data_IF_561043537097
#
_entry.id   IF_561043537097
#
_cell.length_a   1.000
_cell.length_b   1.000
_cell.length_c   1.000
_cell.angle_alpha   90.00
_cell.angle_beta   90.00
_cell.angle_gamma   90.00
#
_symmetry.space_group_name_H-M   'P 1'
#
loop_
_entity.id
_entity.type
_entity.pdbx_description
1 polymer ?
#
# COMPACT_ATOMS: atom_id res chain seq x y z
N UNK A 1 -23.01 12.96 -3.81
CA UNK A 1 -21.52 12.39 -4.45
C UNK A 1 -21.83 11.16 -5.47
N UNK A 2 -21.57 11.24 -6.06
CA UNK A 2 -22.17 9.83 -7.38
C UNK A 2 -20.54 9.23 -6.99
N UNK A 3 -20.53 7.95 -8.27
CA UNK A 3 -19.65 6.80 -8.24
C UNK A 3 -18.64 7.32 -8.86
N UNK A 4 -18.92 7.98 -10.01
CA UNK A 4 -18.19 8.36 -10.55
C UNK A 4 -16.82 9.52 -10.35
N UNK A 5 -17.76 9.95 -9.99
CA UNK A 5 -16.93 11.32 -9.22
C UNK A 5 -16.06 11.01 -8.11
N UNK A 6 -16.16 10.36 -7.24
CA UNK A 6 -15.38 9.49 -6.70
C UNK A 6 -14.23 8.94 -7.09
N UNK A 7 -14.28 8.19 -7.77
CA UNK A 7 -13.20 6.97 -8.80
C UNK A 7 -12.73 7.88 -9.42
N UNK A 8 -13.01 9.10 -10.24
CA UNK A 8 -12.05 10.32 -11.21
C UNK A 8 -11.68 10.83 -10.07
N UNK A 9 -11.80 11.14 -8.89
CA UNK A 9 -10.70 12.00 -7.99
C UNK A 9 -9.91 10.92 -6.93
N UNK A 10 -10.42 9.84 -6.78
CA UNK A 10 -9.33 8.72 -6.20
C UNK A 10 -8.07 8.22 -7.39
N UNK A 11 -8.99 8.21 -8.78
CA UNK A 11 -8.12 7.65 -9.31
C UNK A 11 -7.27 8.26 -10.11
N UNK A 12 -7.36 9.87 -10.22
CA UNK A 12 -6.08 10.73 -10.34
C UNK A 12 -4.97 11.08 -9.51
N UNK A 13 -5.66 10.39 -7.99
CA UNK A 13 -4.18 10.43 -7.31
C UNK A 13 -3.26 8.50 -6.85
N UNK A 14 -3.89 7.59 -7.43
CA UNK A 14 -3.63 6.53 -6.96
C UNK A 14 -3.11 6.08 -7.61
N UNK A 15 -3.48 7.06 -9.46
CA UNK A 15 -2.60 6.46 -10.86
C UNK A 15 -1.08 7.15 -10.72
N UNK A 16 -1.07 8.38 -9.74
CA UNK A 16 0.50 9.13 -9.60
C UNK A 16 1.44 7.57 -9.46
N UNK A 17 1.01 6.83 -8.52
CA UNK A 17 2.12 5.80 -7.67
C UNK A 17 1.75 4.16 -8.53
N UNK A 18 0.50 4.12 -9.16
CA UNK A 18 0.29 2.50 -8.89
C UNK A 18 -0.04 2.59 -10.87
N UNK A 19 0.89 1.63 -11.87
CA UNK A 19 2.09 0.68 -10.84
C UNK A 19 3.27 2.28 -11.02
N UNK A 20 4.46 1.93 -9.98
CA UNK A 20 5.69 2.27 -9.89
C UNK A 20 6.12 0.90 -9.68
N UNK A 21 7.05 1.25 -10.78
CA UNK A 21 7.98 -0.77 -10.43
C UNK A 21 9.50 -0.27 -9.76
N UNK A 22 9.86 1.45 -10.70
CA UNK A 22 11.40 1.40 -9.44
C UNK A 22 10.62 2.80 -8.55
N UNK A 23 11.20 2.52 -7.23
CA UNK A 23 10.77 3.73 -6.34
C UNK A 23 11.41 4.88 -6.62
N UNK A 24 12.29 4.93 -7.07
CA UNK A 24 13.18 6.54 -7.60
C UNK A 24 12.08 7.35 -8.22
N UNK A 25 11.45 6.07 -9.39
CA UNK A 25 10.82 7.32 -10.28
C UNK A 25 9.59 7.94 -9.63
N UNK A 26 9.43 7.64 -8.28
CA UNK A 26 8.60 8.19 -7.54
C UNK A 26 8.81 9.73 -7.55
N UNK A 27 9.79 10.23 -7.31
CA UNK A 27 10.76 11.80 -7.21
C UNK A 27 9.87 12.50 -8.45
N UNK A 28 9.24 11.71 -9.78
CA UNK A 28 9.11 12.56 -10.78
C UNK A 28 7.60 13.20 -10.18
N UNK A 29 6.65 12.00 -9.73
CA UNK A 29 5.54 12.98 -9.05
C UNK A 29 5.65 13.70 -7.59
N UNK A 30 6.67 13.05 -7.15
CA UNK A 30 6.83 13.51 -5.85
C UNK A 30 8.66 14.45 -5.25
N UNK A 31 8.83 15.70 -5.93
CA UNK A 31 10.25 15.72 -6.05
C UNK A 31 10.92 16.44 -4.54
N UNK A 32 9.78 16.42 -3.95
CA UNK A 32 10.29 17.31 -2.56
C UNK A 32 10.58 16.29 -1.60
N UNK A 33 10.34 14.94 -1.91
CA UNK A 33 9.78 13.93 -1.18
C UNK A 33 9.39 12.88 -0.65
N UNK A 34 8.73 11.80 -0.42
CA UNK A 34 7.93 11.08 0.05
C UNK A 34 8.32 9.67 1.13
N UNK A 35 7.15 9.52 1.75
CA UNK A 35 6.65 8.04 2.37
C UNK A 35 6.11 7.28 2.23
N UNK A 36 6.35 6.18 2.01
CA UNK A 36 6.32 4.68 1.98
C UNK A 36 5.59 3.97 3.07
N UNK A 37 4.72 3.44 3.20
CA UNK A 37 3.99 2.76 4.40
C UNK A 37 2.97 1.27 3.70
N UNK A 38 3.45 0.37 4.83
CA UNK A 38 2.51 -0.82 3.82
C UNK A 38 2.60 -1.83 5.24
N UNK A 39 1.40 -2.05 5.71
CA UNK A 39 1.16 -2.53 6.89
C UNK A 39 0.50 -4.28 6.60
N UNK A 40 0.61 -5.24 7.03
CA UNK A 40 -0.51 -6.53 6.81
C UNK A 40 -0.13 -7.68 7.97
N UNK A 41 -1.01 -8.44 7.94
CA UNK A 41 -1.19 -9.19 8.96
C UNK A 41 -0.42 -10.28 8.56
N UNK A 42 0.63 -10.97 9.65
CA UNK A 42 1.47 -12.17 9.77
C UNK A 42 1.19 -13.18 11.23
N UNK A 43 1.05 -14.13 10.48
CA UNK A 43 0.95 -15.34 11.44
C UNK A 43 1.83 -16.75 12.05
N UNK A 44 2.31 -16.63 13.12
CA UNK A 44 3.20 -17.59 13.64
C UNK A 44 3.03 -18.36 14.88
N UNK A 45 2.61 -20.04 14.90
CA UNK A 45 2.10 -20.45 15.68
C UNK A 45 1.24 -19.63 16.42
N UNK A 46 0.29 -20.12 15.25
CA UNK A 46 -1.23 -19.32 15.96
C UNK A 46 -1.20 -17.75 16.56
N UNK A 47 0.19 -17.34 16.84
CA UNK A 47 0.06 -16.03 17.18
C UNK A 47 -0.03 -15.01 16.00
N UNK A 48 -0.92 -13.84 16.08
CA UNK A 48 -0.89 -12.99 14.98
C UNK A 48 -0.02 -11.84 15.60
N UNK A 49 0.77 -11.79 14.23
CA UNK A 49 1.93 -10.41 13.95
C UNK A 49 1.39 -9.77 13.31
N UNK A 50 2.01 -7.99 13.23
CA UNK A 50 1.43 -6.97 11.84
C UNK A 50 3.33 -6.97 12.03
N UNK A 51 3.27 -6.62 10.07
CA UNK A 51 4.53 -6.67 9.56
C UNK A 51 4.33 -5.10 8.67
N UNK A 52 5.50 -4.48 8.63
CA UNK A 52 4.78 -2.57 8.94
C UNK A 52 6.23 -3.20 7.79
N UNK A 53 6.36 -2.27 6.52
CA UNK A 53 7.63 -1.65 5.57
C UNK A 53 7.13 0.01 5.86
N UNK A 54 8.04 0.61 6.13
CA UNK A 54 8.10 2.25 6.28
C UNK A 54 9.09 2.58 5.31
N UNK A 55 9.37 3.18 4.36
CA UNK A 55 10.36 3.89 3.77
C UNK A 55 10.36 5.17 3.69
N UNK A 56 11.08 6.04 3.48
CA UNK A 56 11.78 7.91 3.38
C UNK A 56 12.41 7.81 1.93
N UNK A 57 11.62 8.56 0.91
CA UNK A 57 12.50 9.11 0.02
C UNK A 57 12.57 10.36 0.22
N UNK A 58 13.81 10.93 0.44
CA UNK A 58 13.62 12.55 0.99
C UNK A 58 14.38 13.51 0.06
N UNK A 59 15.29 12.70 -1.07
CA UNK A 59 15.39 13.70 -2.24
C UNK A 59 16.27 12.78 -3.73
N UNK A 60 15.75 13.39 -4.69
CA UNK A 60 16.59 12.42 -5.90
C UNK A 60 18.29 12.35 -5.55
N UNK A 61 18.30 10.50 -5.84
CA UNK A 61 20.39 10.73 -5.99
C UNK A 61 20.57 10.56 -4.60
N UNK A 62 19.45 10.18 -3.64
CA UNK A 62 20.15 9.78 -1.90
C UNK A 62 19.14 8.66 -2.15
N UNK A 63 19.92 7.57 -1.40
CA UNK A 63 18.98 6.32 -1.12
C UNK A 63 17.82 6.54 -0.27
N UNK A 64 16.78 5.80 -1.33
CA UNK A 64 15.42 5.67 -0.13
C UNK A 64 16.08 4.18 0.85
N UNK A 65 15.26 4.90 2.50
CA UNK A 65 15.78 3.73 3.42
C UNK A 65 14.63 3.75 4.23
N UNK A 66 14.96 2.76 4.63
CA UNK A 66 13.58 2.24 6.07
C UNK A 66 13.94 1.21 6.85
N UNK A 67 12.32 1.35 7.22
CA UNK A 67 12.42 -0.35 8.10
C UNK A 67 11.41 -1.29 8.26
N UNK A 68 11.69 -2.37 8.34
CA UNK A 68 10.73 -3.55 7.92
C UNK A 68 10.62 -4.37 9.74
N UNK A 69 9.12 -4.16 10.02
CA UNK A 69 8.95 -4.06 11.89
C UNK A 69 8.34 -5.13 11.82
N UNK A 70 8.71 -6.58 12.52
CA UNK A 70 7.55 -7.20 13.19
C UNK A 70 6.98 -6.87 14.69
N UNK A 71 5.75 -6.81 14.82
CA UNK A 71 5.18 -6.37 15.81
C UNK A 71 4.16 -6.93 16.46
N UNK A 72 3.59 -7.06 17.40
CA UNK A 72 2.49 -7.65 18.04
C UNK A 72 1.41 -6.41 17.50
N UNK A 73 0.04 -7.74 17.19
CA UNK A 73 -0.72 -6.93 16.61
C UNK A 73 -1.70 -6.55 17.68
N UNK A 74 -1.30 -6.86 18.74
CA UNK A 74 -2.79 -6.28 20.11
C UNK A 74 -1.91 -5.36 20.70
N UNK A 75 -0.74 -5.44 21.59
CA UNK A 75 0.33 -4.68 21.98
C UNK A 75 1.28 -3.56 21.56
N UNK A 76 1.14 -3.75 20.06
CA UNK A 76 2.14 -3.11 19.30
C UNK A 76 3.81 -2.99 19.54
N UNK A 77 4.20 -4.21 20.82
CA UNK A 77 5.13 -4.31 21.08
C UNK A 77 6.15 -4.69 19.77
N UNK A 78 7.78 -4.30 19.28
CA UNK A 78 8.13 -4.61 18.30
C UNK A 78 9.18 -5.59 19.03
N UNK A 79 9.11 -6.60 17.74
CA UNK A 79 9.96 -8.04 18.28
C UNK A 79 11.32 -7.66 17.40
N UNK A 80 10.99 -7.10 16.00
CA UNK A 80 11.81 -6.99 15.28
C UNK A 80 12.27 -6.03 14.36
N UNK A 81 13.13 -5.69 14.15
CA UNK A 81 13.27 -4.54 13.38
C UNK A 81 14.54 -4.10 12.31
N UNK A 82 14.64 -4.32 11.25
CA UNK A 82 15.51 -4.64 9.98
C UNK A 82 15.27 -3.56 9.37
N UNK A 83 16.58 -2.80 9.09
CA UNK A 83 17.17 -1.69 8.19
C UNK A 83 17.14 -2.22 6.74
N UNK A 84 16.35 -1.38 5.36
CA UNK A 84 16.36 -1.93 4.63
C UNK A 84 16.30 -0.19 3.73
N UNK A 85 17.42 -0.39 2.44
CA UNK A 85 18.01 0.48 1.28
C UNK A 85 17.66 -0.13 0.32
N UNK A 86 16.60 1.29 -0.56
CA UNK A 86 16.21 0.55 -1.97
C UNK A 86 17.85 0.94 -2.57
N UNK A 87 18.07 0.33 -3.27
CA UNK A 87 19.17 1.07 -4.95
C UNK A 87 19.04 -0.22 -5.69
N UNK A 88 20.33 0.25 -7.10
CA UNK A 88 19.97 -0.83 -7.85
C UNK A 88 18.67 -1.55 -8.17
N UNK A 89 17.47 -0.92 -8.44
CA UNK A 89 16.45 -0.90 -8.23
C UNK A 89 15.72 -2.67 -7.62
N UNK A 90 16.16 -2.46 -5.98
CA UNK A 90 15.73 -3.90 -5.52
C UNK A 90 16.54 -3.38 -3.87
N UNK A 91 15.70 -3.92 -3.38
CA UNK A 91 15.78 -4.00 -1.59
C UNK A 91 17.31 -4.53 -0.92
N UNK A 92 17.82 -4.17 -0.11
CA UNK A 92 18.90 -4.79 0.80
C UNK A 92 18.87 -4.63 1.90
N UNK A 93 18.60 -5.66 2.72
CA UNK A 93 18.22 -5.74 4.14
C UNK A 93 19.90 -5.70 5.42
N UNK A 94 19.95 -5.07 6.21
CA UNK A 94 20.73 -6.03 6.92
C UNK A 94 20.38 -7.11 7.67
N UNK A 95 19.75 -7.98 7.30
CA UNK A 95 19.30 -9.60 7.68
C UNK A 95 18.24 -10.06 6.45
N UNK A 96 18.89 -10.68 5.63
CA UNK A 96 18.46 -10.43 4.26
C UNK A 96 17.62 -12.00 4.44
N UNK A 97 17.76 -12.82 5.82
CA UNK A 97 16.94 -14.80 5.55
C UNK A 97 15.86 -14.06 6.54
N UNK A 98 16.05 -12.98 7.33
CA UNK A 98 14.21 -12.73 8.44
C UNK A 98 14.16 -11.72 7.27
N UNK A 99 14.74 -11.19 6.55
CA UNK A 99 13.62 -10.09 5.65
C UNK A 99 12.78 -10.55 4.59
N UNK A 100 13.01 -11.24 4.36
CA UNK A 100 12.40 -12.89 3.21
C UNK A 100 11.37 -13.77 3.54
N UNK A 101 11.27 -13.73 5.09
CA UNK A 101 10.35 -14.52 5.61
C UNK A 101 9.38 -13.60 6.00
N UNK A 102 9.57 -12.45 6.38
CA UNK A 102 8.80 -11.83 6.58
C UNK A 102 8.06 -10.92 5.85
N UNK A 103 8.62 -10.54 4.80
CA UNK A 103 8.22 -9.94 3.32
C UNK A 103 8.73 -10.70 2.45
N UNK A 104 8.17 -11.64 1.84
CA UNK A 104 8.34 -12.84 1.14
C UNK A 104 8.29 -11.88 -0.61
N UNK A 105 7.15 -11.19 -1.00
CA UNK A 105 7.00 -10.56 -1.86
C UNK A 105 8.07 -9.64 -2.04
N UNK A 106 9.18 -8.80 -1.54
CA UNK A 106 10.19 -7.69 -1.59
C UNK A 106 9.74 -6.53 -2.53
N UNK A 107 8.49 -6.08 -2.53
CA UNK A 107 7.47 -5.33 -3.05
C UNK A 107 6.95 -4.94 -2.77
N UNK A 108 5.94 -3.43 -3.00
CA UNK A 108 4.98 -2.64 -2.71
C UNK A 108 3.98 -3.52 -3.49
N UNK A 109 2.73 -3.06 -2.89
CA UNK A 109 1.92 -3.44 -3.87
C UNK A 109 1.53 -2.57 -4.85
N UNK A 110 1.83 -1.13 -4.86
CA UNK A 110 1.89 -0.16 -5.72
C UNK A 110 2.32 -0.32 -6.95
N UNK A 111 3.91 -1.09 -6.69
CA UNK A 111 4.65 -1.59 -7.87
C UNK A 111 4.22 -2.61 -8.97
N UNK A 112 3.34 -3.36 -8.48
CA UNK A 112 2.89 -4.29 -8.81
C UNK A 112 1.51 -4.54 -9.60
N UNK A 113 0.64 -3.60 -9.37
CA UNK A 113 -1.13 -3.32 -9.73
C UNK A 113 -0.97 -2.10 -10.55
N UNK A 114 -1.65 -1.40 -11.60
CA UNK A 114 -2.49 -0.60 -11.99
C UNK A 114 -3.57 -0.09 -11.45
N UNK A 115 -3.66 0.75 -11.06
CA UNK A 115 -4.97 1.53 -9.84
C UNK A 115 -5.22 3.01 -10.91
N UNK A 116 -6.33 2.78 -11.39
CA UNK A 116 -7.21 3.98 -12.63
C UNK A 116 -8.23 4.34 -12.13
N UNK A 117 -9.03 5.54 -12.61
CA UNK A 117 -10.39 5.86 -13.06
C UNK A 117 -11.29 4.44 -13.51
N UNK A 118 -10.96 4.12 -15.22
CA UNK A 118 -11.40 3.24 -15.85
C UNK A 118 -11.68 2.02 -14.95
N UNK A 119 -10.11 1.33 -14.57
CA UNK A 119 -10.20 0.05 -13.77
C UNK A 119 -10.95 0.10 -12.96
N UNK A 120 -11.35 1.12 -11.92
CA UNK A 120 -12.16 1.52 -10.87
C UNK A 120 -13.38 1.38 -11.00
N UNK A 121 -13.94 1.67 -12.33
CA UNK A 121 -15.22 1.74 -12.66
C UNK A 121 -15.52 0.28 -13.43
N UNK A 122 -14.61 -0.89 -13.54
CA UNK A 122 -15.23 -1.81 -13.65
C UNK A 122 -15.43 -2.89 -12.34
N UNK A 123 -15.12 -2.58 -11.38
CA UNK A 123 -15.19 -3.08 -10.40
C UNK A 123 -16.40 -2.91 -9.71
N UNK A 124 -16.81 -4.32 -8.73
CA UNK A 124 -18.00 -4.18 -7.93
C UNK A 124 -18.34 -3.00 -6.70
N UNK A 125 -18.77 -2.57 -6.76
CA UNK A 125 -18.99 -1.79 -5.87
C UNK A 125 -19.71 -2.49 -4.59
N UNK A 126 -18.95 -2.09 -3.43
CA UNK A 126 -19.71 -2.33 -1.79
C UNK A 126 -20.76 -1.14 -1.71
N UNK A 127 -19.96 -0.48 -1.05
CA UNK A 127 -20.15 0.93 -0.30
C UNK A 127 -19.62 2.12 -0.44
N UNK A 128 -19.98 3.05 -0.65
CA UNK A 128 -19.56 4.24 -0.75
C UNK A 128 -19.88 5.68 0.04
N UNK A 129 -19.11 6.05 0.65
CA UNK A 129 -19.79 7.43 1.80
C UNK A 129 -18.92 9.14 1.45
N UNK A 130 -19.71 9.70 1.65
CA UNK A 130 -19.00 11.41 2.04
C UNK A 130 -19.41 12.31 3.32
N UNK A 131 -18.76 12.61 3.52
CA UNK A 131 -19.11 13.46 4.98
C UNK A 131 -18.98 14.72 4.58
N UNK A 132 -19.72 15.84 4.80
CA UNK A 132 -19.88 17.01 4.15
C UNK A 132 -19.24 17.67 4.74
N UNK A 133 -19.42 17.39 6.45
CA UNK A 133 -18.57 18.24 7.55
C UNK A 133 -16.89 18.52 7.64
N UNK A 134 -16.71 17.22 7.03
CA UNK A 134 -14.91 17.43 7.14
C UNK A 134 -14.56 16.92 5.71
N UNK A 135 -15.52 16.82 4.87
CA UNK A 135 -14.91 16.17 3.52
C UNK A 135 -14.12 15.39 3.17
N UNK A 136 -14.47 14.31 4.38
CA UNK A 136 -13.89 12.58 4.15
C UNK A 136 -14.64 11.91 3.14
N UNK A 137 -14.13 11.00 2.22
CA UNK A 137 -15.13 10.22 1.37
C UNK A 137 -13.91 8.69 0.91
N UNK A 138 -14.87 8.05 1.00
CA UNK A 138 -14.64 6.58 0.53
C UNK A 138 -15.89 5.93 -0.02
N UNK A 139 -14.81 4.66 -1.14
CA UNK A 139 -15.34 3.84 -1.50
C UNK A 139 -14.61 2.82 -1.45
N UNK A 140 -15.51 1.36 -1.39
CA UNK A 140 -15.13 -0.13 -1.11
C UNK A 140 -15.66 -0.68 -2.54
N UNK A 141 -14.98 -1.72 -2.28
CA UNK A 141 -15.05 -2.61 -3.62
C UNK A 141 -15.10 -3.97 -2.97
N UNK A 142 -16.04 -5.03 -3.68
CA UNK A 142 -15.77 -6.46 -3.33
C UNK A 142 -14.94 -7.03 -4.83
N UNK A 143 -13.88 -7.42 -4.58
CA UNK A 143 -12.63 -7.45 -5.68
C UNK A 143 -12.43 -9.26 -5.75
N UNK A 144 -12.08 -9.57 -6.51
CA UNK A 144 -11.37 -10.83 -7.01
C UNK A 144 -10.26 -10.67 -8.57
N UNK A 145 -9.31 -10.27 -7.73
CA UNK A 145 -8.19 -9.72 -8.55
C UNK A 145 -7.30 -10.54 -8.53
N UNK A 146 -6.90 -11.58 -9.85
CA UNK A 146 -5.67 -12.25 -9.33
C UNK A 146 -4.40 -11.88 -8.81
N UNK A 147 -3.86 -10.42 -9.37
CA UNK A 147 -2.85 -9.77 -9.01
C UNK A 147 -2.69 -9.44 -7.65
N UNK A 148 -3.75 -9.54 -7.32
CA UNK A 148 -3.55 -9.13 -5.61
C UNK A 148 -3.81 -10.13 -5.01
N UNK A 149 -4.51 -11.30 -5.36
CA UNK A 149 -4.34 -12.31 -4.58
C UNK A 149 -2.91 -13.34 -4.81
N UNK A 150 -2.36 -13.18 -6.05
CA UNK A 150 -0.75 -13.47 -5.89
C UNK A 150 -0.05 -12.81 -4.95
N UNK A 151 -0.51 -11.71 -5.11
CA UNK A 151 0.57 -11.15 -4.21
C UNK A 151 0.53 -10.97 -2.70
N UNK A 152 -0.56 -11.12 -2.03
CA UNK A 152 -0.94 -11.41 -1.05
C UNK A 152 -0.97 -13.21 -0.33
N UNK A 153 -0.73 -14.05 -1.61
CA UNK A 153 -0.18 -15.26 -1.19
C UNK A 153 -1.63 -15.95 -0.97
N UNK A 154 -2.83 -15.61 -1.63
CA UNK A 154 -4.32 -15.96 -1.41
C UNK A 154 -4.52 -16.54 -2.16
N UNK A 155 -5.96 -17.97 -2.19
CA UNK A 155 -6.01 -18.41 -3.52
C UNK A 155 -6.82 -17.77 -4.58
N UNK A 156 -6.73 -18.03 -5.46
CA UNK A 156 -7.17 -17.43 -6.97
C UNK A 156 -9.13 -17.04 -6.90
N UNK A 157 -9.55 -17.90 -5.74
CA UNK A 157 -11.18 -17.63 -5.87
C UNK A 157 -11.18 -16.88 -4.91
N UNK A 158 -10.11 -16.39 -3.80
CA UNK A 158 -10.09 -15.50 -2.49
C UNK A 158 -10.87 -14.06 -2.62
N UNK A 159 -12.25 -14.09 -2.77
CA UNK A 159 -13.09 -12.48 -2.71
C UNK A 159 -12.32 -11.89 -1.27
N UNK A 160 -11.83 -10.15 -1.68
CA UNK A 160 -11.13 -9.30 -1.16
C UNK A 160 -11.94 -8.03 -0.62
N UNK A 161 -11.68 -7.16 0.18
CA UNK A 161 -12.65 -5.71 0.31
C UNK A 161 -11.40 -4.86 -0.17
N UNK A 162 -11.47 -4.02 -1.15
CA UNK A 162 -10.63 -3.32 -1.43
C UNK A 162 -11.35 -1.66 -0.95
N UNK A 163 -10.61 -0.97 -0.61
CA UNK A 163 -10.83 0.42 0.27
C UNK A 163 -10.25 1.24 -0.62
N UNK A 164 -10.65 2.23 -0.50
CA UNK A 164 -10.24 3.74 -0.76
C UNK A 164 -10.64 4.72 -0.36
N UNK A 165 -10.18 5.71 0.25
CA UNK A 165 -10.86 7.02 1.69
C UNK A 165 -9.26 7.82 1.01
N UNK A 166 -10.36 9.39 1.56
CA UNK A 166 -9.39 10.54 1.41
C UNK A 166 -10.00 11.91 2.69
N UNK A 167 -9.35 12.74 2.39
CA UNK A 167 -10.10 14.12 2.87
C UNK A 167 -9.67 15.19 2.22
N UNK A 168 -11.08 16.34 2.63
CA UNK A 168 -10.55 17.61 1.69
C UNK A 168 -9.59 17.97 2.40
N UNK A 169 -9.54 17.87 3.70
CA UNK A 169 -8.89 18.88 4.77
C UNK A 169 -7.28 18.32 4.68
N UNK A 170 -7.02 17.23 4.35
CA UNK A 170 -5.45 16.76 4.42
C UNK A 170 -4.95 17.01 3.08
N UNK A 171 -5.49 16.75 2.42
CA UNK A 171 -4.87 16.13 0.52
C UNK A 171 -4.11 14.52 0.75
N UNK A 172 -4.63 14.40 1.57
CA UNK A 172 -3.80 12.90 1.95
C UNK A 172 -5.05 11.83 1.78
N UNK A 173 -4.41 10.88 0.73
CA UNK A 173 -5.46 9.62 0.85
C UNK A 173 -4.76 8.81 0.89
N UNK A 174 -5.97 7.46 1.17
CA UNK A 174 -5.35 6.12 1.78
C UNK A 174 -6.00 4.99 0.88
N UNK A 175 -5.54 4.12 0.99
CA UNK A 175 -6.36 2.84 0.66
C UNK A 175 -6.15 1.52 1.34
N UNK A 176 -6.68 0.86 1.33
CA UNK A 176 -6.23 -0.62 2.43
C UNK A 176 -6.60 -2.03 1.41
N UNK A 177 -5.82 -2.81 1.57
CA UNK A 177 -6.18 -4.17 1.31
C UNK A 177 -6.91 -4.93 1.92
N UNK A 178 -7.93 -5.57 1.81
CA UNK A 178 -8.24 -6.72 2.89
C UNK A 178 -8.97 -7.86 2.70
#
# INVERSE_FOLDING_TARGET
NNRAYLEKRIGTEVSRVYPTQNLEDLFEQFPNGFKLYQVYDYKENEQKYLVTVEMDGVKKEEPIRGTLILQDSNSGEKYKTINVEYRDNGFVFDDEKEALKLWPQQAFLFQKITLNKDFLSTLKLKEKHYNTMNGSFGINYDVNLPEINEYLSFPASKSIELSFGGSNSNRNYYYSVV
#
